data_IF_055994650323
#
_entry.id   IF_055994650323
#
_cell.length_a   1.000
_cell.length_b   1.000
_cell.length_c   1.000
_cell.angle_alpha   90.00
_cell.angle_beta   90.00
_cell.angle_gamma   90.00
#
_symmetry.space_group_name_H-M   'P 1'
#
loop_
_entity.id
_entity.type
_entity.pdbx_description
1 polymer ?
#
# COMPACT_ATOMS: atom_id res chain seq x y z
N UNK A 1 18.09 4.88 -20.06
CA UNK A 1 17.44 4.00 -19.44
C UNK A 1 17.81 3.99 -18.15
N UNK A 2 17.22 4.25 -17.60
CA UNK A 2 17.53 3.63 -15.31
C UNK A 2 17.85 2.47 -15.36
N UNK A 3 19.65 2.71 -14.93
CA UNK A 3 20.23 1.38 -14.63
C UNK A 3 18.86 0.91 -13.71
N UNK A 4 18.27 -0.61 -13.66
CA UNK A 4 18.15 -1.26 -12.48
C UNK A 4 18.83 -1.16 -11.67
N UNK A 5 18.94 -0.41 -10.32
CA UNK A 5 19.27 -0.60 -9.33
C UNK A 5 19.20 -1.73 -8.73
N UNK A 6 20.23 -2.76 -7.76
CA UNK A 6 20.03 -3.77 -7.26
C UNK A 6 18.70 -4.05 -6.51
N UNK A 7 17.95 -5.35 -7.02
CA UNK A 7 16.95 -5.38 -6.41
C UNK A 7 16.58 -5.44 -4.90
N UNK A 8 18.26 -5.42 -3.89
CA UNK A 8 18.63 -4.84 -2.29
C UNK A 8 18.33 -3.90 -2.41
N UNK A 9 18.69 -2.83 -3.23
CA UNK A 9 19.00 -1.22 -3.25
C UNK A 9 17.48 -0.55 -3.20
N UNK A 10 16.54 -1.49 -4.43
CA UNK A 10 15.45 -0.68 -4.67
C UNK A 10 14.53 -1.11 -3.14
N UNK A 11 14.66 -2.41 -2.46
CA UNK A 11 13.84 -2.78 -1.13
C UNK A 11 14.68 -1.88 -0.15
N UNK A 12 15.93 -1.30 -0.11
CA UNK A 12 16.44 -0.59 1.08
C UNK A 12 15.33 0.73 1.11
N UNK A 13 15.09 1.24 -0.40
CA UNK A 13 14.66 3.01 -0.38
C UNK A 13 13.17 2.86 -1.14
N UNK A 14 12.43 1.49 -0.96
CA UNK A 14 10.94 1.66 -1.17
C UNK A 14 10.50 2.11 0.12
N UNK A 15 9.95 3.00 0.16
CA UNK A 15 8.82 4.10 0.76
C UNK A 15 7.73 4.54 0.71
N UNK A 16 6.98 4.42 1.80
CA UNK A 16 5.33 4.92 1.21
C UNK A 16 5.39 6.51 0.61
N UNK A 17 5.16 6.80 -0.41
CA UNK A 17 4.74 7.98 -0.87
C UNK A 17 3.73 8.34 -0.84
N UNK A 18 3.33 9.49 -0.07
CA UNK A 18 2.00 9.87 0.19
C UNK A 18 1.79 11.04 -0.41
N UNK A 19 2.57 11.76 -1.14
CA UNK A 19 2.48 13.33 -1.69
C UNK A 19 2.97 12.90 -2.87
N UNK A 20 1.48 13.15 -4.13
CA UNK A 20 2.54 12.45 -5.14
C UNK A 20 1.79 13.71 -5.97
N UNK A 21 2.22 13.98 -7.39
CA UNK A 21 1.96 14.72 -8.70
C UNK A 21 0.89 14.30 -8.94
N UNK A 22 -0.38 15.03 -9.25
CA UNK A 22 -1.02 15.01 -10.81
C UNK A 22 -1.18 14.58 -11.79
N UNK A 23 0.04 14.67 -12.56
CA UNK A 23 0.71 14.48 -13.51
C UNK A 23 0.12 12.84 -14.07
N UNK A 24 -0.20 12.59 -15.16
CA UNK A 24 -0.79 11.41 -15.55
C UNK A 24 0.59 10.29 -15.72
N UNK A 25 0.36 9.32 -15.40
CA UNK A 25 1.18 8.11 -15.44
C UNK A 25 1.02 7.33 -16.78
N UNK A 26 2.01 6.97 -17.95
CA UNK A 26 1.82 6.15 -18.91
C UNK A 26 1.59 4.84 -18.50
N UNK A 27 0.33 4.29 -19.23
CA UNK A 27 0.05 2.86 -19.29
C UNK A 27 0.84 1.86 -19.47
N UNK A 28 1.55 2.41 -20.12
CA UNK A 28 3.10 1.14 -20.66
C UNK A 28 3.82 1.12 -18.89
N UNK A 29 4.04 2.30 -17.96
CA UNK A 29 4.10 1.79 -17.19
C UNK A 29 3.39 1.12 -15.63
N UNK A 30 2.12 1.29 -15.42
CA UNK A 30 1.30 0.78 -14.94
C UNK A 30 1.31 -0.44 -15.60
N UNK A 31 1.47 -0.64 -16.79
CA UNK A 31 1.05 -2.42 -17.38
C UNK A 31 2.55 -2.78 -16.60
N UNK A 32 3.29 -2.37 -16.55
CA UNK A 32 4.82 -3.31 -15.96
C UNK A 32 4.49 -3.66 -14.17
N UNK A 33 4.07 -1.84 -13.76
CA UNK A 33 3.48 -2.50 -12.12
C UNK A 33 2.56 -3.87 -12.28
N UNK A 34 1.57 -3.73 -13.09
CA UNK A 34 0.69 -4.99 -12.66
C UNK A 34 0.95 -6.34 -13.33
N UNK A 35 2.73 -6.42 -14.11
CA UNK A 35 2.96 -7.58 -14.73
C UNK A 35 3.75 -8.04 -13.42
N UNK A 36 4.32 -7.52 -12.77
CA UNK A 36 4.76 -7.15 -11.99
C UNK A 36 4.33 -7.87 -10.47
N UNK A 37 2.60 -7.30 -10.14
CA UNK A 37 2.17 -7.63 -9.33
C UNK A 37 1.77 -8.95 -9.09
N UNK A 38 1.60 -9.98 -10.96
CA UNK A 38 0.73 -11.02 -10.94
C UNK A 38 2.51 -11.96 -11.25
N UNK A 39 3.38 -11.63 -11.13
CA UNK A 39 4.40 -12.63 -10.95
C UNK A 39 4.28 -13.02 -9.20
N UNK A 40 3.60 -12.61 -8.36
CA UNK A 40 4.07 -13.45 -7.37
C UNK A 40 3.33 -14.35 -6.95
N UNK A 41 3.79 -14.93 -5.95
CA UNK A 41 3.02 -16.47 -5.45
C UNK A 41 1.77 -16.28 -4.92
N UNK A 42 1.23 -17.08 -4.80
CA UNK A 42 -0.28 -17.57 -4.41
C UNK A 42 -1.07 -18.79 -3.98
N UNK A 43 -1.52 -19.17 -3.20
CA UNK A 43 -2.11 -20.51 -2.24
C UNK A 43 -2.88 -20.98 -3.54
N UNK A 44 -1.99 -22.57 -4.42
CA UNK A 44 -2.55 -23.43 -4.61
C UNK A 44 -2.40 -22.74 -6.82
N UNK A 45 -1.64 -21.80 -7.06
CA UNK A 45 -0.98 -21.35 -7.86
C UNK A 45 -3.03 -20.72 -8.45
N UNK A 46 -3.84 -20.45 -7.87
CA UNK A 46 -5.07 -19.89 -7.52
C UNK A 46 -5.34 -18.82 -8.87
N UNK A 47 -4.28 -18.19 -8.56
CA UNK A 47 -4.64 -16.75 -9.48
C UNK A 47 -6.56 -16.23 -9.28
N UNK A 48 -6.86 -16.05 -8.01
CA UNK A 48 -7.86 -15.19 -8.05
C UNK A 48 -7.72 -13.76 -7.44
N UNK A 49 -6.51 -13.39 -8.00
CA UNK A 49 -6.77 -11.72 -7.63
C UNK A 49 -7.47 -10.94 -9.27
N UNK A 50 -7.84 -10.05 -8.16
CA UNK A 50 -8.33 -8.72 -9.58
C UNK A 50 -7.78 -7.74 -9.44
N UNK A 51 -7.36 -7.16 -10.41
CA UNK A 51 -6.63 -5.31 -10.01
C UNK A 51 -7.68 -4.44 -11.17
N UNK A 52 -8.25 -3.94 -10.09
CA UNK A 52 -8.89 -2.55 -10.59
C UNK A 52 -7.83 -1.06 -11.06
N UNK A 53 -7.71 -1.16 -11.96
CA UNK A 53 -7.24 0.51 -12.71
C UNK A 53 -7.96 1.29 -12.40
N UNK A 54 -8.03 2.23 -11.72
CA UNK A 54 -8.53 3.43 -11.11
C UNK A 54 -8.42 5.13 -11.99
N UNK A 55 -8.86 5.50 -12.84
CA UNK A 55 -8.39 6.81 -13.21
C UNK A 55 -9.21 7.74 -12.85
N UNK A 56 -10.25 7.20 -13.33
CA UNK A 56 -11.76 8.56 -12.99
C UNK A 56 -12.33 8.92 -11.61
N UNK A 57 -11.75 10.15 -11.67
CA UNK A 57 -11.96 11.37 -10.66
C UNK A 57 -12.97 11.20 -9.92
N UNK A 58 -14.11 10.59 -10.41
CA UNK A 58 -15.28 10.31 -9.69
C UNK A 58 -15.50 9.97 -9.01
N UNK A 59 -15.11 8.26 -9.37
CA UNK A 59 -14.76 7.27 -8.86
C UNK A 59 -14.16 7.41 -7.23
N UNK A 60 -12.70 7.87 -7.72
CA UNK A 60 -11.65 8.27 -6.60
C UNK A 60 -12.36 9.46 -5.61
N UNK A 61 -13.43 10.29 -5.44
CA UNK A 61 -14.23 11.17 -4.81
C UNK A 61 -14.86 10.06 -4.34
N UNK A 62 -15.85 9.47 -4.51
CA UNK A 62 -16.59 8.71 -4.07
C UNK A 62 -15.91 7.64 -2.82
N UNK A 63 -14.98 6.63 -3.28
CA UNK A 63 -13.81 6.25 -2.16
C UNK A 63 -13.28 7.07 -1.55
N UNK A 64 -12.91 8.52 -1.64
CA UNK A 64 -12.58 9.36 -0.67
C UNK A 64 -13.34 9.93 0.69
N UNK A 65 -14.48 9.99 0.54
CA UNK A 65 -15.57 10.13 1.07
C UNK A 65 -15.53 9.14 2.76
N UNK A 66 -14.96 8.19 2.47
CA UNK A 66 -15.24 6.66 3.13
C UNK A 66 -14.10 6.51 3.81
N UNK A 67 -13.21 6.95 3.04
CA UNK A 67 -11.36 6.94 3.64
C UNK A 67 -11.08 8.21 4.18
N UNK A 68 -11.39 9.36 4.24
CA UNK A 68 -11.22 10.34 4.97
C UNK A 68 -12.59 10.12 6.25
N UNK A 69 -13.65 10.03 5.99
CA UNK A 69 -14.45 9.54 7.80
C UNK A 69 -13.82 8.78 8.04
N UNK A 70 -13.02 7.57 7.56
CA UNK A 70 -12.05 6.48 8.33
C UNK A 70 -10.51 7.21 9.25
N UNK A 71 -10.08 8.14 8.79
CA UNK A 71 -9.22 9.22 9.24
C UNK A 71 -9.91 9.81 10.48
N UNK A 72 -10.64 10.55 10.16
CA UNK A 72 -11.31 11.73 10.96
C UNK A 72 -11.79 10.95 12.42
N UNK A 73 -12.68 9.95 12.34
CA UNK A 73 -13.22 9.52 13.13
C UNK A 73 -12.30 8.21 13.95
N UNK A 74 -11.18 7.27 13.03
CA UNK A 74 -10.51 6.16 13.42
C UNK A 74 -9.23 6.63 13.95
N UNK A 75 -8.70 6.77 12.99
CA UNK A 75 -7.10 6.63 12.83
C UNK A 75 -6.14 7.91 13.26
N UNK A 76 -6.86 9.30 12.84
CA UNK A 76 -6.33 10.81 13.49
C UNK A 76 -6.35 10.48 14.61
N UNK A 77 -8.19 10.27 15.66
CA UNK A 77 -7.84 10.59 17.01
C UNK A 77 -7.04 9.12 17.97
N UNK A 78 -6.49 8.00 17.06
CA UNK A 78 -5.21 6.81 17.66
C UNK A 78 -4.02 7.59 17.66
N UNK A 79 -3.44 8.87 16.13
CA UNK A 79 -2.23 9.19 16.25
C UNK A 79 -2.00 10.21 17.19
N UNK A 80 -2.95 11.22 17.80
CA UNK A 80 -3.03 12.33 18.54
C UNK A 80 -2.59 11.33 19.90
N UNK A 81 -3.19 10.21 20.16
CA UNK A 81 -3.08 9.66 21.61
C UNK A 81 -1.94 8.83 22.01
N UNK A 82 -1.51 8.44 20.93
CA UNK A 82 -0.07 7.46 20.45
C UNK A 82 1.20 8.07 21.01
N UNK A 83 2.31 7.80 21.72
CA UNK A 83 3.78 7.69 21.93
C UNK A 83 4.16 7.47 20.75
N UNK A 84 5.47 8.31 20.32
CA UNK A 84 5.99 7.52 19.03
C UNK A 84 7.05 5.87 19.43
N UNK A 85 6.97 5.50 18.50
CA UNK A 85 7.43 4.24 18.39
C UNK A 85 8.66 4.40 19.16
N UNK A 86 9.15 3.01 19.51
CA UNK A 86 10.91 3.21 20.16
C UNK A 86 11.72 3.53 18.99
N UNK A 87 12.87 4.31 19.01
CA UNK A 87 13.74 4.81 18.21
C UNK A 87 13.22 6.04 17.18
N UNK A 88 12.09 6.11 17.43
CA UNK A 88 11.61 7.01 16.35
C UNK A 88 11.17 8.62 17.13
N UNK A 89 11.85 9.53 16.76
CA UNK A 89 11.62 10.83 17.36
C UNK A 89 10.29 11.96 17.30
N UNK A 90 9.60 12.23 18.26
CA UNK A 90 8.42 12.95 17.85
C UNK A 90 8.55 14.05 16.97
N UNK A 91 9.64 14.58 16.46
CA UNK A 91 9.75 15.43 15.14
C UNK A 91 9.35 14.53 14.13
N UNK A 92 9.77 13.42 14.01
CA UNK A 92 9.34 12.31 12.88
C UNK A 92 8.43 11.73 12.86
N UNK A 93 7.74 11.78 13.39
CA UNK A 93 6.51 10.92 13.79
C UNK A 93 5.70 11.88 13.72
N UNK A 94 5.34 13.09 14.00
CA UNK A 94 4.51 14.64 13.45
C UNK A 94 5.05 14.69 12.01
N UNK A 95 6.05 14.54 11.31
CA UNK A 95 6.29 14.38 9.74
C UNK A 95 5.43 13.07 9.17
N UNK A 96 5.70 12.23 10.02
CA UNK A 96 4.39 10.71 9.32
C UNK A 96 3.45 11.28 9.42
N UNK A 97 3.08 11.72 10.33
CA UNK A 97 1.37 11.86 10.57
C UNK A 97 1.26 12.78 9.53
N UNK A 98 1.66 14.16 9.42
CA UNK A 98 1.63 15.38 8.50
C UNK A 98 1.24 14.49 7.07
N UNK A 99 2.05 13.54 6.69
CA UNK A 99 1.98 12.61 5.39
C UNK A 99 0.46 11.94 5.37
N UNK A 100 0.39 11.30 6.31
CA UNK A 100 -0.67 10.81 6.17
C UNK A 100 -2.07 11.14 6.27
N UNK A 101 -2.54 12.98 6.75
CA UNK A 101 -3.32 13.47 7.04
C UNK A 101 -3.50 14.16 5.46
N UNK A 102 -2.09 14.79 4.73
CA UNK A 102 -2.07 15.12 3.50
C UNK A 102 -2.19 14.04 2.85
N UNK A 103 -2.17 12.37 2.71
CA UNK A 103 -2.56 11.49 2.15
C UNK A 103 -4.05 11.96 1.85
N UNK A 104 -4.70 12.08 3.00
CA UNK A 104 -6.18 11.84 3.38
C UNK A 104 -6.56 12.72 2.62
N UNK A 105 -6.50 14.16 2.42
CA UNK A 105 -6.68 14.97 2.25
C UNK A 105 -7.26 15.16 0.30
N UNK A 106 -5.61 14.79 -0.24
CA UNK A 106 -5.19 14.41 -1.27
C UNK A 106 -4.97 12.99 -2.10
N UNK A 107 -6.23 11.99 -1.50
CA UNK A 107 -5.90 10.73 -2.07
C UNK A 107 -6.61 10.71 -3.46
N UNK A 108 -7.59 11.05 -3.64
CA UNK A 108 -8.47 11.48 -4.99
C UNK A 108 -7.27 12.22 -6.18
N UNK A 109 -6.82 12.59 -5.95
CA UNK A 109 -5.68 13.90 -6.48
C UNK A 109 -4.36 12.32 -7.15
N UNK A 110 -4.27 11.57 -7.29
CA UNK A 110 -3.40 10.50 -7.25
C UNK A 110 -3.73 9.94 -9.04
N UNK A 111 -2.84 10.27 -9.90
CA UNK A 111 -3.38 10.25 -11.19
C UNK A 111 -3.93 8.58 -11.35
N UNK A 112 -3.54 7.96 -10.96
CA UNK A 112 -4.11 6.16 -10.78
C UNK A 112 -4.04 5.77 -9.55
N UNK A 113 -5.36 4.79 -9.00
CA UNK A 113 -5.28 3.61 -7.81
C UNK A 113 -4.61 2.51 -8.70
N UNK A 114 -3.98 1.69 -8.31
CA UNK A 114 -4.45 0.24 -8.45
C UNK A 114 -4.93 -0.19 -7.09
N UNK A 115 -6.17 -1.17 -7.15
CA UNK A 115 -7.07 -1.57 -6.41
C UNK A 115 -6.92 -3.60 -6.33
N UNK A 116 -6.01 -3.52 -5.42
CA UNK A 116 -5.79 -4.97 -5.22
C UNK A 116 -7.14 -6.03 -4.64
N UNK A 117 -7.72 -7.05 -5.27
CA UNK A 117 -8.98 -7.32 -4.63
C UNK A 117 -8.72 -9.29 -5.12
N UNK A 118 -9.06 -9.76 -4.16
CA UNK A 118 -9.94 -11.05 -4.34
C UNK A 118 -10.86 -11.73 -4.44
N UNK A 119 -11.14 -12.75 -5.92
CA UNK A 119 -12.42 -13.51 -5.67
C UNK A 119 -12.77 -14.34 -4.36
N UNK A 120 -12.89 -14.21 -3.66
CA UNK A 120 -13.75 -15.06 -2.87
C UNK A 120 -14.71 -16.05 -2.66
N UNK A 121 -15.48 -15.59 -3.25
CA UNK A 121 -17.07 -16.31 -3.63
C UNK A 121 -18.23 -15.90 -2.54
N UNK A 122 -18.42 -16.79 -1.49
CA UNK A 122 -19.52 -17.22 -0.27
C UNK A 122 -18.04 -16.98 1.40
N UNK A 123 -16.71 -17.22 0.66
CA UNK A 123 -15.97 -16.81 2.22
C UNK A 123 -16.06 -15.62 2.55
N UNK A 124 -15.78 -15.26 3.34
CA UNK A 124 -15.38 -14.10 4.25
C UNK A 124 -13.88 -13.97 4.16
N UNK A 125 -13.00 -12.65 3.77
CA UNK A 125 -11.63 -12.72 4.16
C UNK A 125 -10.95 -13.40 4.95
N UNK A 126 -9.99 -13.45 4.92
CA UNK A 126 -8.88 -14.54 5.86
C UNK A 126 -7.70 -14.05 6.14
N UNK A 127 -6.63 -14.24 7.43
CA UNK A 127 -5.71 -14.68 7.03
C UNK A 127 -4.53 -14.97 6.10
N UNK A 128 -5.28 -15.74 5.09
CA UNK A 128 -4.86 -16.69 4.22
C UNK A 128 -4.71 -16.18 2.60
N UNK A 129 -6.00 -15.49 2.72
CA UNK A 129 -6.03 -14.59 1.39
C UNK A 129 -5.51 -13.36 1.47
N UNK A 130 -5.23 -12.94 2.48
CA UNK A 130 -3.76 -12.09 2.60
C UNK A 130 -2.71 -12.22 2.39
N UNK A 131 -2.43 -13.67 2.45
CA UNK A 131 -1.35 -14.64 2.40
C UNK A 131 -1.05 -14.68 0.37
N UNK A 132 -2.28 -14.24 -0.11
CA UNK A 132 -2.03 -14.42 -1.89
C UNK A 132 -2.20 -13.32 -2.34
N UNK A 133 -2.94 -12.34 -1.54
CA UNK A 133 -2.60 -10.68 -2.38
C UNK A 133 -1.57 -10.08 -1.81
N UNK A 134 -0.76 -9.54 -0.77
CA UNK A 134 0.08 -8.99 -0.65
C UNK A 134 1.17 -9.33 -1.21
N UNK A 135 1.28 -10.22 -1.33
CA UNK A 135 2.82 -10.70 -1.77
C UNK A 135 2.93 -9.73 -3.43
N UNK A 136 1.53 -9.92 -3.92
CA UNK A 136 1.52 -9.75 -5.66
C UNK A 136 1.58 -7.34 -5.46
N UNK A 137 0.93 -7.01 -4.18
CA UNK A 137 0.84 -5.79 -3.86
C UNK A 137 2.34 -5.15 -3.57
N UNK A 138 2.87 -6.35 -2.61
CA UNK A 138 4.75 -5.83 -2.43
C UNK A 138 5.52 -5.89 -3.49
N UNK A 139 5.31 -6.60 -4.63
CA UNK A 139 5.93 -6.82 -5.91
C UNK A 139 5.38 -5.55 -6.65
N UNK A 140 4.33 -5.22 -6.72
CA UNK A 140 3.88 -3.52 -7.15
C UNK A 140 4.31 -2.54 -6.64
N UNK A 141 4.53 -2.62 -5.32
CA UNK A 141 5.88 -1.38 -4.28
C UNK A 141 7.22 -1.16 -5.50
N UNK A 142 7.60 -2.43 -5.12
CA UNK A 142 8.99 -2.56 -5.70
C UNK A 142 9.22 -1.56 -7.42
N UNK A 143 8.30 -2.48 -8.24
CA UNK A 143 7.70 -2.03 -9.57
C UNK A 143 7.74 -0.44 -9.41
N UNK A 144 6.72 -0.13 -9.00
CA UNK A 144 6.65 1.61 -8.77
C UNK A 144 7.51 2.30 -8.27
N UNK A 145 8.74 1.76 -7.25
CA UNK A 145 9.65 2.26 -7.32
C UNK A 145 10.90 2.34 -8.10
N UNK A 146 11.42 1.03 -8.92
CA UNK A 146 11.88 0.95 -9.66
C UNK A 146 12.05 1.87 -11.07
N UNK A 147 10.75 2.23 -11.33
CA UNK A 147 10.36 3.16 -12.16
C UNK A 147 9.97 4.65 -11.78
N UNK A 148 10.77 4.68 -10.85
CA UNK A 148 10.78 6.00 -10.21
C UNK A 148 9.43 6.75 -9.97
N UNK A 149 8.20 5.83 -9.56
CA UNK A 149 6.85 6.36 -9.08
C UNK A 149 6.84 5.74 -7.52
N UNK A 150 6.62 6.78 -7.30
CA UNK A 150 6.09 6.96 -5.84
C UNK A 150 4.92 5.61 -5.62
N UNK A 151 4.35 5.47 -4.18
CA UNK A 151 3.31 4.38 -4.39
C UNK A 151 3.36 3.89 -2.90
N UNK A 152 2.36 3.74 -2.50
CA UNK A 152 1.99 3.68 -0.48
C UNK A 152 0.42 2.26 -0.72
N UNK A 153 0.94 1.21 0.15
CA UNK A 153 -0.40 0.45 0.64
C UNK A 153 -1.18 1.33 1.38
N UNK A 154 -2.68 1.60 1.12
CA UNK A 154 -3.54 1.87 2.52
C UNK A 154 -4.50 0.72 2.32
N UNK A 155 -4.80 0.21 3.49
CA UNK A 155 -5.89 -0.36 4.11
C UNK A 155 -7.12 0.02 4.46
N UNK A 156 -7.16 1.41 5.09
CA UNK A 156 -7.88 2.23 5.72
C UNK A 156 -8.98 2.81 4.98
N UNK A 157 -9.92 1.81 3.91
CA UNK A 157 -10.93 1.58 3.50
C UNK A 157 -11.38 0.78 3.97
N UNK A 158 -11.30 -0.49 4.40
CA UNK A 158 -11.61 -1.26 4.85
C UNK A 158 -12.37 -0.90 6.91
N UNK A 159 -12.02 0.36 7.11
CA UNK A 159 -13.10 0.91 7.85
C UNK A 159 -14.39 0.73 7.79
N UNK A 160 -14.50 0.85 6.38
CA UNK A 160 -15.99 1.26 5.26
C UNK A 160 -15.60 0.46 4.15
N UNK A 161 -15.62 -0.58 4.34
CA UNK A 161 -15.67 -1.70 3.48
C UNK A 161 -16.81 -1.96 2.22
N UNK A 162 -18.10 -2.51 2.86
CA UNK A 162 -18.74 -2.31 2.29
C UNK A 162 -18.81 -0.89 1.42
N UNK A 163 -19.20 -0.01 1.92
CA UNK A 163 -19.30 1.64 1.24
C UNK A 163 -18.47 1.58 0.33
N UNK A 164 -16.92 1.34 0.54
CA UNK A 164 -16.18 1.66 -0.82
C UNK A 164 -16.58 0.45 -1.55
N UNK A 165 -16.36 -0.85 -1.24
CA UNK A 165 -16.81 -1.87 -2.33
C UNK A 165 -17.58 -1.48 -3.64
N UNK A 166 -18.70 -0.62 -2.99
CA UNK A 166 -20.40 -0.57 -3.63
C UNK A 166 -19.66 0.92 -4.54
N UNK A 167 -18.68 1.55 -3.84
CA UNK A 167 -18.55 2.67 -4.55
C UNK A 167 -17.07 2.51 -5.68
N UNK A 168 -16.44 1.61 -5.41
CA UNK A 168 -15.60 1.11 -6.57
C UNK A 168 -16.57 -0.56 -7.92
N UNK A 169 -17.70 -0.32 -7.33
CA UNK A 169 -18.51 -1.30 -7.79
C UNK A 169 -18.08 -3.24 -7.90
N UNK A 170 -17.47 -3.30 -7.26
CA UNK A 170 -17.18 -4.81 -6.50
C UNK A 170 -18.46 -5.60 -6.46
N UNK A 171 -18.66 -6.54 -7.23
CA UNK A 171 -19.27 -7.47 -7.87
C UNK A 171 -19.23 -8.28 -6.26
N UNK A 172 -20.67 -9.03 -5.82
CA UNK A 172 -20.72 -9.94 -4.70
C UNK A 172 -19.25 -11.02 -4.60
N UNK A 173 -18.90 -11.32 -3.55
CA UNK A 173 -17.98 -12.46 -3.52
C UNK A 173 -16.27 -12.11 -4.19
N UNK A 174 -16.52 -10.59 -4.86
CA UNK A 174 -14.77 -9.71 -4.71
C UNK A 174 -14.64 -9.24 -3.59
N UNK A 175 -14.27 -9.15 -2.86
CA UNK A 175 -13.53 -8.14 -1.65
C UNK A 175 -11.55 -7.38 -2.01
N UNK A 176 -11.84 -6.41 -1.48
CA UNK A 176 -10.98 -5.38 -1.61
C UNK A 176 -9.71 -5.47 -0.46
N UNK A 177 -8.55 -5.23 -0.87
CA UNK A 177 -7.43 -5.73 0.52
C UNK A 177 -6.82 -4.12 0.05
N UNK A 178 -6.21 -3.81 -0.80
CA UNK A 178 -5.81 -2.40 -0.20
C UNK A 178 -5.57 -1.61 -1.94
N UNK A 179 -5.29 -0.73 -1.29
CA UNK A 179 -5.77 0.45 -2.40
C UNK A 179 -3.97 1.32 -2.59
N UNK A 180 -3.37 1.13 -4.08
CA UNK A 180 -2.46 1.79 -4.10
C UNK A 180 -2.92 3.12 -4.54
N UNK A 181 -2.21 3.84 -4.06
CA UNK A 181 -2.04 5.02 -4.98
C UNK A 181 -0.97 5.33 -5.65
N UNK A 182 -1.06 5.47 -6.86
CA UNK A 182 0.30 5.82 -7.85
C UNK A 182 0.57 7.11 -8.69
N UNK A 183 1.96 7.35 -8.69
CA UNK A 183 2.04 8.96 -9.31
C UNK A 183 3.63 9.63 -9.32
N UNK A 184 3.82 10.20 -9.64
CA UNK A 184 5.44 10.82 -9.78
C UNK A 184 5.66 11.24 -8.30
N UNK A 185 6.55 11.03 -7.48
CA UNK A 185 6.53 11.81 -6.04
C UNK A 185 7.12 13.12 -6.14
N UNK A 186 6.35 14.38 -4.63
CA UNK A 186 6.81 14.88 -4.38
C UNK A 186 8.43 14.99 -4.07
N UNK A 187 8.38 14.37 -2.91
CA UNK A 187 9.28 14.00 -2.05
C UNK A 187 10.77 13.31 -3.00
N UNK A 188 11.91 13.21 -2.92
CA UNK A 188 12.90 11.90 -2.86
C UNK A 188 12.78 10.96 -2.04
N UNK A 189 13.05 8.96 -2.89
CA UNK A 189 13.35 8.57 -2.46
C UNK A 189 14.55 8.35 -1.53
N UNK A 190 14.61 6.92 -0.39
CA UNK A 190 15.84 7.07 0.57
C UNK A 190 15.34 6.03 1.36
N UNK A 191 16.58 5.31 2.05
CA UNK A 191 16.42 4.44 2.70
C UNK A 191 15.63 4.05 3.90
N UNK A 192 14.71 3.00 4.32
CA UNK A 192 14.32 3.11 5.42
C UNK A 192 15.09 2.77 6.59
N UNK A 193 14.35 3.63 7.77
CA UNK A 193 14.66 3.17 9.48
C UNK A 193 14.11 1.65 9.40
N UNK A 194 14.76 0.83 9.82
CA UNK A 194 14.63 -0.18 10.68
C UNK A 194 15.82 -0.69 12.03
N UNK A 195 14.86 -1.58 13.30
CA UNK A 195 15.60 -2.02 13.90
C UNK A 195 16.55 -3.01 13.69
N UNK A 196 17.66 -3.16 14.60
CA UNK A 196 18.29 -4.33 14.58
C UNK A 196 18.00 -5.59 14.36
N UNK A 197 18.24 -6.64 13.65
CA UNK A 197 18.05 -7.75 13.48
C UNK A 197 17.58 -8.81 14.51
N UNK A 198 18.57 -8.79 15.15
CA UNK A 198 18.68 -9.32 16.51
C UNK A 198 17.57 -9.10 17.57
N UNK A 199 16.61 -7.90 16.59
CA UNK A 199 15.22 -7.85 17.65
C UNK A 199 14.28 -8.64 17.48
N UNK A 200 14.34 -8.85 16.17
CA UNK A 200 13.22 -9.40 15.10
C UNK A 200 13.28 -11.14 14.79
N UNK A 201 14.38 -11.77 14.95
CA UNK A 201 14.87 -12.74 14.56
C UNK A 201 15.31 -13.18 15.39
N UNK A 202 14.31 -14.96 15.58
CA UNK A 202 14.91 -15.84 16.76
C UNK A 202 15.07 -17.24 15.91
N UNK A 203 16.11 -18.12 16.44
CA UNK A 203 16.69 -18.93 15.81
C UNK A 203 15.60 -19.86 16.63
N UNK A 204 15.22 -21.35 15.80
CA UNK A 204 14.66 -22.41 16.03
C UNK A 204 13.45 -22.03 16.82
N UNK A 205 13.36 -21.46 18.06
CA UNK A 205 12.37 -20.67 19.17
C UNK A 205 12.01 -19.26 19.50
N UNK A 206 10.73 -19.28 19.37
CA UNK A 206 10.81 -17.66 19.88
C UNK A 206 11.18 -17.19 21.28
N UNK A 207 11.74 -16.22 21.23
CA UNK A 207 12.45 -15.76 22.15
C UNK A 207 14.39 -16.82 22.56
N UNK A 208 14.64 -17.34 21.25
CA UNK A 208 15.76 -17.85 21.00
C UNK A 208 16.46 -16.55 19.83
N UNK A 209 17.67 -15.78 20.34
CA UNK A 209 18.05 -14.43 19.50
C UNK A 209 18.73 -14.96 18.32
N UNK A 210 18.85 -14.91 17.05
CA UNK A 210 19.49 -15.46 15.95
C UNK A 210 20.93 -14.84 15.97
N UNK A 211 22.12 -15.30 15.95
CA UNK A 211 23.14 -14.88 16.47
C UNK A 211 23.84 -14.97 14.89
N UNK A 212 23.94 -14.43 14.40
CA UNK A 212 24.94 -14.38 12.70
C UNK A 212 26.01 -13.31 12.78
#
# INVERSE_FOLDING_TARGET
MADYDDLFEIMKNTRAMRRLHPDPVPDELIRKILIAGACAPNGGNTQRWRFLVIKDTKIKQAVQVWYKKAFDEVVGPRYLKSAPPPGVTREQYDRQHAAVEYLTDHFHEAPVWIVACLEEGTASPTRWSGASIYPAVQNMLLAARALGLGATLTTRHLLFEKETEAALGLPPGVHSYAILPIGYPMGKFGPVGRGPLGEIVYEDRWGNPYRA
#
